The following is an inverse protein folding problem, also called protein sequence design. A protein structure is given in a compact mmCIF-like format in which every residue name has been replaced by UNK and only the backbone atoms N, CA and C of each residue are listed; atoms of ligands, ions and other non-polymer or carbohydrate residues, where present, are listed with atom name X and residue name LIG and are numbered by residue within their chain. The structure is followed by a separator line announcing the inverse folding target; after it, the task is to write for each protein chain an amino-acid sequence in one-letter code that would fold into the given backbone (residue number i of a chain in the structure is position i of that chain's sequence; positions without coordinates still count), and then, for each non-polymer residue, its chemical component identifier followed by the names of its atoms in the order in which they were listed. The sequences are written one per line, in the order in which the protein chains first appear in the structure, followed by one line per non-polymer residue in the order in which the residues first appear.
data_IF_331778767274
#
_entry.id   IF_331778767274
#
_cell.length_a   1.000
_cell.length_b   1.000
_cell.length_c   1.000
_cell.angle_alpha   90.00
_cell.angle_beta   90.00
_cell.angle_gamma   90.00
#
_symmetry.space_group_name_H-M   'P 1'
#
loop_
_entity.id
_entity.type
_entity.pdbx_description
1 polymer ?
#
# COMPACT_ATOMS: atom_id res chain seq x y z
N UNK A 1 4.96 -38.91 -3.59
CA UNK A 1 6.26 -38.01 -2.93
C UNK A 1 6.35 -36.83 -3.59
N UNK A 2 6.38 -36.49 -4.94
CA UNK A 2 6.65 -35.48 -5.94
C UNK A 2 6.12 -34.01 -5.52
N UNK A 3 4.94 -33.96 -4.78
CA UNK A 3 3.66 -33.21 -5.16
C UNK A 3 3.33 -32.10 -3.88
N UNK A 4 3.87 -32.18 -2.55
CA UNK A 4 4.22 -31.05 -2.00
C UNK A 4 5.37 -29.65 -2.58
N UNK A 5 5.98 -30.25 -3.43
CA UNK A 5 6.84 -29.16 -3.67
C UNK A 5 6.32 -28.55 -4.88
N UNK A 6 5.49 -29.27 -5.51
CA UNK A 6 4.99 -27.73 -6.63
C UNK A 6 3.96 -26.63 -5.99
N UNK A 7 3.61 -26.97 -5.03
CA UNK A 7 2.86 -25.62 -4.44
C UNK A 7 3.37 -25.13 -3.58
N UNK A 8 4.40 -24.95 -3.19
CA UNK A 8 5.68 -24.45 -2.26
C UNK A 8 6.57 -23.26 -3.07
N UNK A 9 5.99 -23.41 -4.67
CA UNK A 9 6.34 -22.62 -5.35
C UNK A 9 5.81 -21.50 -5.93
N UNK A 10 4.43 -21.95 -5.63
CA UNK A 10 3.66 -20.62 -6.00
C UNK A 10 3.69 -19.29 -5.20
N UNK A 11 4.22 -19.89 -4.35
CA UNK A 11 3.99 -18.80 -3.10
C UNK A 11 5.12 -17.78 -3.58
N UNK A 12 6.23 -17.71 -4.19
CA UNK A 12 7.46 -17.87 -4.76
C UNK A 12 7.30 -16.00 -5.60
N UNK A 13 6.62 -15.83 -6.03
CA UNK A 13 5.97 -14.37 -6.74
C UNK A 13 6.56 -13.06 -5.01
N UNK A 14 6.69 -13.85 -4.34
CA UNK A 14 7.41 -12.91 -2.71
C UNK A 14 8.41 -12.62 -2.70
N UNK A 15 9.61 -13.37 -3.93
CA UNK A 15 11.15 -13.32 -3.17
C UNK A 15 11.72 -11.76 -3.79
N UNK A 16 11.16 -11.13 -4.79
CA UNK A 16 11.41 -10.13 -4.48
C UNK A 16 11.24 -8.85 -4.06
N UNK A 17 9.71 -8.89 -3.32
CA UNK A 17 9.13 -8.18 -2.11
C UNK A 17 10.17 -8.78 -1.13
N UNK A 18 10.70 -9.40 -0.80
CA UNK A 18 11.64 -9.75 0.20
C UNK A 18 12.88 -9.58 -0.11
N UNK A 19 13.45 -9.38 -0.87
CA UNK A 19 15.23 -8.96 -1.16
C UNK A 19 14.77 -6.95 -0.81
N UNK A 20 13.66 -6.61 -0.94
CA UNK A 20 13.45 -5.13 -0.67
C UNK A 20 12.60 -5.05 0.96
N UNK A 21 11.73 -5.61 1.27
CA UNK A 21 11.88 -5.61 2.65
C UNK A 21 12.71 -5.79 4.24
N UNK A 22 14.20 -6.02 4.00
CA UNK A 22 14.80 -5.76 4.98
C UNK A 22 15.84 -4.16 4.82
N UNK A 23 15.40 -3.65 3.82
CA UNK A 23 15.10 -1.65 4.08
C UNK A 23 14.39 -1.46 4.62
N UNK A 24 13.18 -1.77 4.70
CA UNK A 24 12.27 -1.41 5.11
C UNK A 24 12.31 -1.71 7.01
N UNK A 25 11.95 -0.55 7.66
CA UNK A 25 12.19 -0.57 9.10
C UNK A 25 10.59 0.74 10.13
N UNK A 26 10.57 -0.07 11.27
CA UNK A 26 9.12 0.59 11.68
C UNK A 26 8.20 0.26 10.75
N UNK A 27 8.18 -0.85 10.64
CA UNK A 27 7.01 -1.81 9.93
C UNK A 27 5.89 -1.76 10.39
N UNK A 28 4.36 -0.92 10.79
CA UNK A 28 3.14 -1.23 11.11
C UNK A 28 2.30 -1.76 9.91
N UNK A 29 1.71 -3.60 10.70
CA UNK A 29 0.73 -4.27 9.78
C UNK A 29 -0.73 -3.56 10.34
N UNK A 30 -1.31 -3.26 10.02
CA UNK A 30 -2.61 -2.65 9.47
C UNK A 30 -3.48 -3.80 9.70
N UNK A 31 -3.25 -5.15 9.52
CA UNK A 31 -4.44 -6.43 8.84
C UNK A 31 -5.40 -6.79 10.64
N UNK A 32 -4.97 -6.34 11.87
CA UNK A 32 -6.37 -6.51 12.74
C UNK A 32 -7.00 -5.34 12.67
N UNK A 33 -6.68 -4.02 12.80
CA UNK A 33 -8.08 -3.18 12.36
C UNK A 33 -8.87 -2.87 11.70
N UNK A 34 -7.83 -3.88 9.91
CA UNK A 34 -8.98 -4.24 8.74
C UNK A 34 -9.83 -4.79 9.11
N UNK A 35 -9.17 -6.33 9.47
CA UNK A 35 -10.22 -7.47 10.22
C UNK A 35 -11.62 -7.13 10.90
N UNK A 36 -11.20 -5.87 12.37
CA UNK A 36 -12.25 -5.21 12.75
C UNK A 36 -13.52 -4.67 12.04
N UNK A 37 -12.70 -3.79 11.45
CA UNK A 37 -13.69 -3.27 10.60
C UNK A 37 -14.48 -4.10 9.43
N UNK A 38 -13.93 -5.03 9.18
CA UNK A 38 -14.59 -6.23 8.07
C UNK A 38 -15.64 -6.93 9.35
N UNK A 39 -15.55 -7.20 10.19
CA UNK A 39 -16.26 -8.02 11.07
C UNK A 39 -17.09 -7.30 12.20
N UNK A 40 -16.97 -5.84 11.74
CA UNK A 40 -17.93 -4.93 11.97
C UNK A 40 -19.13 -4.87 11.10
N UNK A 41 -18.74 -4.39 10.26
CA UNK A 41 -19.31 -4.74 8.80
C UNK A 41 -20.46 -6.41 8.37
N UNK A 42 -19.82 -7.25 8.55
CA UNK A 42 -20.53 -8.51 8.45
C UNK A 42 -21.40 -8.61 9.42
N UNK A 43 -21.57 -7.92 10.84
CA UNK A 43 -21.81 -8.58 12.08
C UNK A 43 -23.27 -7.21 12.02
N UNK A 44 -23.67 -6.42 10.91
CA UNK A 44 -24.38 -5.83 11.22
C UNK A 44 -24.11 -4.34 11.64
N UNK A 45 -23.21 -3.75 12.59
CA UNK A 45 -22.99 -3.00 13.49
C UNK A 45 -22.58 -1.89 12.48
N UNK A 46 -21.80 -2.12 11.05
CA UNK A 46 -21.70 -1.08 10.25
C UNK A 46 -22.47 -1.24 8.67
N UNK A 47 -22.67 0.29 8.25
CA UNK A 47 -23.63 0.08 6.84
C UNK A 47 -22.25 -0.15 6.29
N UNK A 48 -22.43 -0.75 4.27
CA UNK A 48 -21.60 -0.47 3.26
C UNK A 48 -21.18 1.21 3.37
N UNK A 49 -21.79 1.36 3.29
CA UNK A 49 -22.01 3.24 2.87
C UNK A 49 -20.46 3.88 4.07
N UNK A 50 -20.76 3.29 5.43
CA UNK A 50 -19.79 3.89 6.33
C UNK A 50 -18.67 3.66 6.18
N UNK A 51 -17.96 2.01 5.36
CA UNK A 51 -16.95 1.64 4.68
C UNK A 51 -16.53 1.55 3.62
N UNK A 52 -17.48 1.42 2.67
CA UNK A 52 -17.18 1.97 1.26
C UNK A 52 -17.03 3.87 0.87
N UNK A 53 -16.54 4.00 1.64
CA UNK A 53 -16.42 5.90 1.36
C UNK A 53 -14.76 6.48 1.13
N UNK A 54 -14.38 6.08 -0.32
CA UNK A 54 -13.73 6.08 -0.34
C UNK A 54 -13.56 7.95 -1.26
N UNK A 55 -12.67 8.96 -0.88
CA UNK A 55 -13.09 10.56 -1.54
C UNK A 55 -12.70 10.10 -2.47
N UNK A 56 -13.11 11.05 -3.46
CA UNK A 56 -12.64 11.03 -4.78
C UNK A 56 -11.34 11.67 -5.53
N UNK A 57 -10.78 11.92 -4.63
CA UNK A 57 -9.20 11.99 -4.68
C UNK A 57 -8.40 10.68 -5.07
N UNK A 58 -8.80 10.07 -4.13
CA UNK A 58 -8.46 8.72 -3.48
C UNK A 58 -8.75 7.57 -4.77
N UNK A 59 -10.22 7.48 -5.56
CA UNK A 59 -11.18 6.82 -6.07
C UNK A 59 -9.93 7.70 -7.72
N UNK A 60 -9.83 8.55 -8.10
CA UNK A 60 -9.26 9.06 -8.72
C UNK A 60 -7.61 8.61 -8.68
N UNK A 61 -6.76 8.59 -8.03
CA UNK A 61 -5.86 7.59 -7.58
C UNK A 61 -6.01 6.38 -7.65
N UNK A 62 -6.39 5.65 -7.29
CA UNK A 62 -6.70 4.56 -7.69
C UNK A 62 -7.32 3.92 -8.98
N UNK A 63 -7.51 4.78 -9.64
CA UNK A 63 -8.24 4.50 -11.08
C UNK A 63 -6.99 4.76 -12.09
N UNK A 64 -6.01 5.98 -11.64
CA UNK A 64 -4.86 6.63 -12.65
C UNK A 64 -3.43 5.56 -12.01
N UNK A 65 -3.30 5.23 -10.74
CA UNK A 65 -2.01 4.89 -10.36
C UNK A 65 -2.01 3.81 -9.78
N UNK A 66 -3.26 3.08 -9.34
CA UNK A 66 -3.78 1.78 -8.60
C UNK A 66 -3.10 0.59 -9.51
N UNK A 67 -2.15 -0.31 -8.55
CA UNK A 67 -1.52 -1.61 -8.95
C UNK A 67 -2.35 -2.78 -8.56
N UNK A 68 -3.07 -3.38 -9.67
CA UNK A 68 -4.03 -4.80 -9.47
C UNK A 68 -3.00 -5.55 -8.91
N UNK A 69 -4.08 -6.32 -7.64
CA UNK A 69 -3.93 -6.89 -6.73
C UNK A 69 -4.95 -8.21 -7.61
N UNK A 70 -4.54 -9.63 -7.03
CA UNK A 70 -5.43 -10.79 -7.62
C UNK A 70 -6.42 -11.54 -6.13
N UNK A 71 -6.96 -10.78 -5.64
CA UNK A 71 -7.21 -11.12 -4.56
C UNK A 71 -8.85 -10.48 -4.73
N UNK A 72 -10.38 -10.74 -4.05
CA UNK A 72 -10.97 -10.25 -4.76
C UNK A 72 -11.91 -8.90 -3.35
N UNK A 73 -12.10 -7.91 -3.81
CA UNK A 73 -13.05 -7.02 -2.55
C UNK A 73 -13.22 -8.09 -1.59
N UNK A 74 -13.06 -7.54 -0.41
CA UNK A 74 -13.56 -8.08 0.79
C UNK A 74 -15.20 -7.76 0.90
N UNK A 75 -15.50 -6.73 0.38
CA UNK A 75 -16.77 -5.96 0.49
C UNK A 75 -17.84 -6.88 -0.59
N UNK A 76 -17.29 -6.48 -1.73
CA UNK A 76 -17.92 -6.98 -2.85
C UNK A 76 -17.83 -7.98 -3.94
N UNK A 77 -16.74 -8.43 -3.59
CA UNK A 77 -16.54 -9.61 -3.84
C UNK A 77 -15.96 -9.41 -5.15
N UNK A 78 -16.01 -8.05 -5.69
CA UNK A 78 -15.41 -7.94 -7.11
C UNK A 78 -13.96 -7.89 -7.06
N UNK A 79 -13.09 -8.36 -8.64
CA UNK A 79 -11.60 -8.45 -9.10
C UNK A 79 -11.73 -6.79 -9.28
N UNK A 80 -12.02 -5.92 -8.42
CA UNK A 80 -11.52 -4.26 -8.85
C UNK A 80 -10.52 -4.19 -7.54
N UNK A 81 -9.90 -4.84 -6.94
CA UNK A 81 -8.83 -4.07 -5.78
C UNK A 81 -7.51 -3.80 -6.35
N UNK A 82 -7.30 -2.24 -6.13
CA UNK A 82 -6.22 -1.95 -6.21
C UNK A 82 -5.05 -1.80 -5.07
N UNK A 83 -3.71 -1.28 -5.23
CA UNK A 83 -3.09 -0.78 -4.12
C UNK A 83 -2.58 0.40 -4.39
N UNK A 84 -2.04 1.61 -3.36
CA UNK A 84 -1.75 2.66 -3.65
C UNK A 84 0.09 2.60 -2.70
N UNK A 85 0.96 3.01 -3.15
CA UNK A 85 1.70 3.74 -2.06
C UNK A 85 2.18 5.18 -2.19
N UNK A 86 2.00 5.92 -0.87
CA UNK A 86 1.99 7.21 -0.57
C UNK A 86 3.18 7.58 -0.16
N UNK A 87 3.68 8.20 -0.19
CA UNK A 87 5.56 8.68 -0.08
C UNK A 87 5.38 9.86 0.90
N UNK A 88 5.65 10.08 2.31
CA UNK A 88 5.56 11.11 2.83
C UNK A 88 7.18 11.19 3.66
N UNK A 89 7.33 12.37 3.84
CA UNK A 89 8.56 12.53 4.73
C UNK A 89 9.05 14.29 4.48
N UNK A 90 9.92 14.82 5.19
CA UNK A 90 10.57 16.24 5.13
C UNK A 90 11.44 15.88 4.33
N UNK A 91 11.84 14.74 4.27
CA UNK A 91 13.26 14.60 3.16
C UNK A 91 12.87 14.56 2.03
N UNK A 92 11.92 14.40 1.49
CA UNK A 92 10.96 14.37 -0.02
C UNK A 92 10.51 15.89 -0.50
N UNK A 93 10.53 16.67 0.28
CA UNK A 93 10.26 17.98 0.13
C UNK A 93 8.99 18.57 -0.43
N UNK A 94 8.86 18.94 -1.47
CA UNK A 94 7.49 19.03 -2.98
C UNK A 94 7.07 17.66 -2.89
N UNK A 95 7.87 16.24 -2.95
CA UNK A 95 7.43 15.36 -3.64
C UNK A 95 6.61 14.37 -2.44
N UNK A 96 7.09 14.89 -1.08
CA UNK A 96 5.75 14.35 -0.15
C UNK A 96 4.71 14.27 -0.63
N UNK A 97 3.51 13.36 -0.08
CA UNK A 97 2.32 12.97 -0.37
C UNK A 97 2.11 12.53 -1.76
N UNK A 98 3.11 12.38 -2.50
CA UNK A 98 2.96 11.33 -3.76
C UNK A 98 3.06 10.13 -4.02
N UNK A 99 2.00 9.25 -4.75
CA UNK A 99 2.01 8.10 -5.16
C UNK A 99 3.28 7.43 -5.53
N UNK A 100 3.76 6.55 -5.12
CA UNK A 100 4.54 6.30 -6.19
C UNK A 100 5.17 4.60 -6.37
N UNK A 101 5.44 4.29 -7.50
CA UNK A 101 5.58 2.99 -7.73
C UNK A 101 6.75 1.90 -7.15
N UNK A 102 6.80 0.72 -7.24
CA UNK A 102 7.79 -0.03 -6.12
C UNK A 102 8.62 0.08 -6.67
N UNK A 103 8.64 0.52 -8.12
CA UNK A 103 10.63 0.41 -8.73
C UNK A 103 10.75 1.94 -8.58
N UNK A 104 9.89 2.91 -8.24
CA UNK A 104 10.14 4.77 -8.13
C UNK A 104 10.96 4.61 -6.41
N UNK A 105 10.32 3.71 -5.63
CA UNK A 105 10.38 3.53 -4.26
C UNK A 105 11.72 3.12 -4.20
N UNK A 106 12.16 1.90 -4.78
CA UNK A 106 13.39 1.19 -4.97
C UNK A 106 14.09 2.65 -5.08
N UNK A 107 14.41 2.89 -6.29
CA UNK A 107 15.59 4.09 -6.24
C UNK A 107 15.57 5.03 -5.41
N UNK A 108 14.39 5.61 -4.57
CA UNK A 108 14.61 6.49 -3.58
C UNK A 108 14.63 6.24 -2.75
N UNK A 109 14.60 5.10 -2.35
CA UNK A 109 15.72 5.00 -0.66
C UNK A 109 17.20 4.82 -0.64
N UNK A 110 17.39 5.33 -1.89
CA UNK A 110 19.21 5.47 -2.00
C UNK A 110 19.11 6.63 -2.25
N UNK A 111 18.18 7.41 -2.87
CA UNK A 111 18.47 9.18 -2.90
C UNK A 111 18.01 9.93 -1.90
N UNK A 112 16.75 9.10 -1.03
CA UNK A 112 16.49 10.53 0.28
C UNK A 112 16.81 9.71 1.31
N UNK A 113 16.94 10.92 2.63
CA UNK A 113 17.32 9.97 3.98
C UNK A 113 16.56 9.33 4.71
N UNK A 114 15.44 9.84 4.93
CA UNK A 114 14.52 8.93 5.40
C UNK A 114 12.41 9.55 4.87
N UNK A 115 11.87 8.43 4.50
CA UNK A 115 10.73 8.84 4.01
C UNK A 115 9.73 7.79 4.85
N UNK A 116 8.04 7.63 4.96
CA UNK A 116 7.61 6.86 4.90
C UNK A 116 6.67 6.61 4.02
N UNK A 117 6.27 5.09 4.06
CA UNK A 117 5.18 4.60 2.80
C UNK A 117 4.18 4.40 3.76
N UNK A 118 3.08 4.75 2.91
CA UNK A 118 1.66 3.93 3.30
C UNK A 118 1.24 3.40 2.06
N UNK A 119 0.71 2.01 2.20
CA UNK A 119 0.32 1.37 1.38
C UNK A 119 -1.25 0.75 1.54
N UNK A 120 -2.32 1.56 0.45
CA UNK A 120 -3.60 1.63 0.34
C UNK A 120 -4.11 1.05 -0.14
N UNK A 121 -5.23 -0.01 -0.35
CA UNK A 121 -5.63 -0.83 -0.47
C UNK A 121 -7.14 -0.05 -1.03
N UNK A 122 -7.69 -0.19 -2.43
CA UNK A 122 -8.68 0.51 -2.20
C UNK A 122 -9.57 -0.55 -3.64
N UNK A 123 -11.13 -0.56 -3.55
CA UNK A 123 -11.94 -1.31 -4.56
C UNK A 123 -12.41 -0.24 -5.44
N UNK A 124 -11.83 -0.10 -6.71
CA UNK A 124 -12.94 0.57 -7.73
C UNK A 124 -13.96 0.56 -7.77
N UNK A 125 -15.23 -0.89 -7.47
CA UNK A 125 -15.62 -1.27 -7.64
C UNK A 125 -17.08 -0.74 -6.60
N UNK A 126 -16.50 -1.25 -5.46
CA UNK A 126 -17.48 -0.80 -4.55
C UNK A 126 -16.82 0.96 -3.14
N UNK A 127 -15.44 1.59 -3.21
CA UNK A 127 -14.87 2.40 -3.04
C UNK A 127 -14.88 1.83 -1.22
N UNK A 128 -14.89 0.44 -0.96
CA UNK A 128 -14.25 0.33 0.16
C UNK A 128 -12.50 0.33 0.45
N UNK A 129 -11.81 1.25 1.18
CA UNK A 129 -10.51 1.22 1.13
C UNK A 129 -10.11 0.88 2.72
N UNK A 130 -8.69 1.02 3.02
CA UNK A 130 -8.09 0.51 3.86
C UNK A 130 -6.14 0.75 3.60
N UNK A 131 -6.00 1.20 4.80
CA UNK A 131 -4.33 1.15 5.28
C UNK A 131 -4.08 0.25 5.57
N UNK A 132 -3.06 -0.78 4.65
CA UNK A 132 -2.44 -2.08 5.42
C UNK A 132 -1.22 -2.16 5.76
N UNK A 133 -0.38 -1.51 5.15
CA UNK A 133 1.09 -1.29 5.88
C UNK A 133 1.14 0.03 5.71
N UNK A 134 2.25 0.45 6.59
CA UNK A 134 3.55 1.48 6.67
C UNK A 134 4.79 1.01 7.07
N UNK A 135 5.96 1.77 6.03
CA UNK A 135 7.03 1.46 6.91
C UNK A 135 7.74 2.56 6.45
N UNK A 136 8.91 3.01 7.18
CA UNK A 136 10.43 3.94 6.93
C UNK A 136 11.24 2.99 5.58
N UNK A 137 11.74 3.82 4.65
CA UNK A 137 12.88 3.55 3.71
C UNK A 137 13.69 5.24 3.47
N UNK A 138 14.72 4.65 3.31
CA UNK A 138 15.54 5.88 2.90
C UNK A 138 17.19 5.44 3.84
N UNK A 139 18.16 5.69 3.30
CA UNK A 139 19.10 5.35 3.24
C UNK A 139 20.16 6.16 5.26
N UNK A 140 19.02 6.63 5.63
CA UNK A 140 19.14 7.01 7.23
C UNK A 140 19.90 8.26 6.78
N UNK A 141 20.64 9.05 5.97
CA UNK A 141 21.90 10.09 6.21
C UNK A 141 20.56 11.47 5.49
N UNK A 142 20.49 12.50 6.60
CA UNK A 142 20.11 13.75 6.27
C UNK A 142 20.52 14.76 5.06
N UNK A 143 19.55 14.89 4.19
CA UNK A 143 20.16 15.33 2.97
C UNK A 143 18.82 16.84 2.80
N UNK A 144 19.43 18.12 2.07
CA UNK A 144 18.69 18.88 2.10
C UNK A 144 17.27 18.24 0.97
N UNK A 145 16.17 18.62 1.38
CA UNK A 145 15.23 18.62 0.57
C UNK A 145 15.19 18.96 -1.08
N UNK A 146 14.60 18.70 -1.93
CA UNK A 146 14.62 19.22 -3.43
C UNK A 146 13.42 20.75 -3.26
N UNK A 147 14.37 21.37 -3.49
CA UNK A 147 13.79 22.70 -3.65
C UNK A 147 12.60 23.04 -4.93
N UNK A 148 11.62 23.41 -4.46
CA UNK A 148 10.63 23.69 -5.56
C UNK A 148 11.25 24.26 -6.77
N UNK A 149 10.67 23.53 -7.84
CA UNK A 149 10.78 24.64 -9.52
C UNK A 149 9.73 25.20 -9.53
N UNK A 150 10.54 26.37 -9.53
CA UNK A 150 9.25 27.74 -10.09
C UNK A 150 8.93 27.76 -11.25
#
# INVERSE_FOLDING_TARGET
MGILLHEVKRSYSIPIILLHMWSRRDSIDYSLKRRATLVSYFKGAQAKVDICDADPYLRLAAKHHGEAVERPCPVCRKQEMVVLHYAFGDQLGQYSGRIKSIGELNEMQSEYGEFRVYVVEVCRGCDWHHLIYSFKLGDGQTRKPPRKTS
#
